data_IF_122884555708
#
_entry.id   IF_122884555708
#
_cell.length_a   1.000
_cell.length_b   1.000
_cell.length_c   1.000
_cell.angle_alpha   90.00
_cell.angle_beta   90.00
_cell.angle_gamma   90.00
#
_symmetry.space_group_name_H-M   'P 1'
#
loop_
_entity.id
_entity.type
_entity.pdbx_description
1 polymer ?
#
# COMPACT_ATOMS: atom_id res chain seq x y z
N UNK A 1 83.42 4.87 8.76
CA UNK A 1 81.74 5.09 7.77
C UNK A 1 80.97 4.04 7.99
N UNK A 2 80.16 3.59 8.60
CA UNK A 2 78.70 2.77 8.39
C UNK A 2 78.02 3.09 7.73
N UNK A 3 77.11 3.15 7.03
CA UNK A 3 75.96 3.30 6.51
C UNK A 3 74.88 2.16 7.03
N UNK A 4 73.88 2.72 8.19
CA UNK A 4 72.56 2.13 8.64
C UNK A 4 71.80 2.12 7.46
N UNK A 5 70.98 0.94 6.74
CA UNK A 5 69.89 0.81 6.37
C UNK A 5 68.77 0.39 7.00
N UNK A 6 67.54 1.60 6.67
CA UNK A 6 66.77 1.29 8.03
C UNK A 6 65.78 0.97 6.94
N UNK A 7 65.29 -0.24 7.43
CA UNK A 7 63.98 -1.27 7.07
C UNK A 7 62.71 -0.62 7.41
N UNK A 8 61.51 -0.07 6.63
CA UNK A 8 60.70 0.13 6.70
C UNK A 8 59.65 -0.97 6.08
N UNK A 9 58.98 -1.80 7.36
CA UNK A 9 58.66 -2.57 7.31
C UNK A 9 56.83 -1.94 7.40
N UNK A 10 55.97 -2.37 6.23
CA UNK A 10 55.07 -1.66 5.41
C UNK A 10 53.87 -3.19 6.33
N UNK A 11 53.01 -2.36 7.35
CA UNK A 11 52.14 -3.07 7.98
C UNK A 11 50.71 -3.04 6.98
N UNK A 12 50.48 -3.73 6.13
CA UNK A 12 49.31 -3.82 5.26
C UNK A 12 47.94 -4.66 6.06
N UNK A 13 47.22 -3.42 6.52
CA UNK A 13 45.87 -3.80 7.27
C UNK A 13 44.91 -4.15 6.50
N UNK A 14 44.89 -5.52 6.69
CA UNK A 14 43.80 -6.48 5.29
C UNK A 14 42.41 -6.43 6.34
N UNK A 15 41.64 -5.09 5.72
CA UNK A 15 40.65 -5.28 6.57
C UNK A 15 39.49 -5.86 6.02
N UNK A 16 39.27 -6.93 7.02
CA UNK A 16 38.32 -8.23 6.89
C UNK A 16 36.79 -7.58 6.15
N UNK A 17 36.55 -7.49 4.86
CA UNK A 17 35.37 -7.10 4.69
C UNK A 17 34.02 -8.22 5.31
N UNK A 18 33.42 -7.48 6.16
CA UNK A 18 32.47 -8.12 6.42
C UNK A 18 31.40 -8.63 5.24
N UNK A 19 31.33 -10.26 6.03
CA UNK A 19 30.46 -11.26 4.84
C UNK A 19 29.27 -10.50 4.37
N UNK A 20 29.11 -10.27 3.36
CA UNK A 20 27.96 -9.45 2.43
C UNK A 20 26.51 -10.57 3.20
N UNK A 21 25.97 -9.94 3.59
CA UNK A 21 24.42 -11.04 4.18
C UNK A 21 24.15 -11.74 3.07
N UNK A 22 23.99 -12.79 1.97
CA UNK A 22 23.13 -13.26 1.21
C UNK A 22 22.09 -12.69 0.68
N UNK A 23 21.58 -12.34 -0.04
CA UNK A 23 20.04 -11.81 -0.17
C UNK A 23 19.07 -13.03 -0.06
N UNK A 24 17.77 -12.82 0.64
CA UNK A 24 17.13 -13.75 1.01
C UNK A 24 16.82 -14.44 -0.74
N UNK A 25 16.34 -16.08 -0.34
CA UNK A 25 15.99 -16.57 -1.26
C UNK A 25 14.79 -16.85 -1.38
N UNK A 26 13.87 -17.30 -0.18
CA UNK A 26 12.83 -17.42 -0.10
C UNK A 26 11.66 -16.69 0.60
N UNK A 27 11.11 -15.65 -0.14
CA UNK A 27 10.21 -14.28 -0.03
C UNK A 27 9.02 -14.61 0.20
N UNK A 28 8.48 -14.28 1.81
CA UNK A 28 6.91 -14.24 1.47
C UNK A 28 6.52 -12.73 1.45
N UNK A 29 5.74 -12.25 0.46
CA UNK A 29 4.95 -11.03 0.53
C UNK A 29 3.51 -10.82 0.78
N UNK A 30 3.16 -10.28 1.65
CA UNK A 30 1.38 -10.23 2.21
C UNK A 30 1.12 -9.13 2.07
N UNK A 31 1.50 -8.21 0.95
CA UNK A 31 0.52 -6.87 0.43
C UNK A 31 0.24 -7.02 -0.86
N UNK A 32 -0.21 -6.44 -1.81
CA UNK A 32 -0.63 -6.05 -2.66
C UNK A 32 1.13 -5.44 -3.63
N UNK A 33 1.46 -4.60 -2.13
CA UNK A 33 2.43 -3.64 -3.00
C UNK A 33 3.79 -4.10 -2.84
N UNK A 34 4.19 -5.44 -2.03
CA UNK A 34 5.07 -5.87 -1.76
C UNK A 34 5.33 -6.70 -2.91
N UNK A 35 4.33 -7.71 -3.25
CA UNK A 35 3.89 -8.71 -4.09
C UNK A 35 4.45 -8.13 -5.51
N UNK A 36 3.63 -6.95 -5.74
CA UNK A 36 3.92 -6.49 -6.93
C UNK A 36 5.07 -5.56 -7.19
N UNK A 37 5.89 -5.44 -6.32
CA UNK A 37 7.62 -4.71 -6.60
C UNK A 37 8.08 -5.92 -6.60
N UNK A 38 8.26 -7.19 -5.93
CA UNK A 38 9.29 -8.04 -6.05
C UNK A 38 9.11 -8.26 -7.78
N UNK A 39 7.73 -8.81 -8.21
CA UNK A 39 6.91 -9.30 -9.26
C UNK A 39 8.11 -7.82 -10.54
N UNK A 40 8.18 -6.54 -10.26
CA UNK A 40 8.98 -5.08 -11.06
C UNK A 40 10.24 -5.73 -10.94
N UNK A 41 11.19 -6.02 -9.68
CA UNK A 41 12.49 -6.66 -9.65
C UNK A 41 13.00 -7.77 -10.12
N UNK A 42 11.85 -8.60 -10.50
CA UNK A 42 12.39 -9.91 -11.42
C UNK A 42 12.71 -10.67 -10.09
N UNK A 43 11.77 -10.75 -8.98
CA UNK A 43 12.14 -11.44 -7.88
C UNK A 43 10.95 -12.02 -7.61
N UNK A 44 10.93 -13.91 -7.24
CA UNK A 44 9.59 -14.97 -6.99
C UNK A 44 9.86 -14.93 -5.58
N UNK A 45 8.45 -14.91 -5.56
CA UNK A 45 8.27 -14.80 -3.98
C UNK A 45 7.96 -16.50 -4.01
N UNK A 46 7.80 -17.32 -2.51
CA UNK A 46 7.23 -18.26 -2.83
C UNK A 46 5.70 -18.78 -2.42
N UNK A 47 5.46 -17.17 -1.52
CA UNK A 47 3.61 -16.73 -1.59
C UNK A 47 3.45 -15.72 -1.22
N UNK A 48 2.98 -15.39 -1.73
CA UNK A 48 1.95 -14.02 -1.52
C UNK A 48 0.33 -13.83 -0.69
N UNK A 49 0.03 -12.99 0.30
CA UNK A 49 -0.84 -12.78 0.80
C UNK A 49 -2.14 -12.09 0.19
N UNK A 50 -3.47 -12.43 0.40
CA UNK A 50 -4.29 -11.95 -0.42
C UNK A 50 -5.25 -11.69 0.74
N UNK A 51 -6.52 -10.88 0.86
CA UNK A 51 -7.31 -10.66 1.98
C UNK A 51 -8.78 -11.35 0.87
N UNK A 52 -9.57 -12.09 1.69
CA UNK A 52 -10.85 -12.90 1.09
C UNK A 52 -11.97 -11.55 0.88
N UNK A 53 -12.20 -11.45 -0.33
CA UNK A 53 -13.21 -10.82 -1.17
C UNK A 53 -12.28 -9.60 -1.66
N UNK A 54 -11.02 -9.08 -1.58
CA UNK A 54 -10.38 -8.34 -1.92
C UNK A 54 -10.02 -8.81 -3.67
N UNK A 55 -10.55 -7.82 -4.81
CA UNK A 55 -10.19 -7.32 -5.85
C UNK A 55 -8.73 -7.09 -6.23
N UNK A 56 -8.05 -7.71 -5.61
CA UNK A 56 -6.40 -7.26 -5.81
C UNK A 56 -6.32 -7.61 -7.02
N UNK A 57 -5.50 -7.49 -8.19
CA UNK A 57 -4.92 -7.36 -9.59
C UNK A 57 -3.41 -7.69 -8.85
N UNK A 58 -3.09 -8.52 -8.95
CA UNK A 58 -1.73 -9.05 -8.85
C UNK A 58 -0.87 -9.61 -10.12
N UNK A 59 0.43 -8.97 -10.47
CA UNK A 59 1.27 -9.53 -11.95
C UNK A 59 0.73 -10.68 -12.19
N UNK A 60 0.43 -11.00 -13.89
CA UNK A 60 0.68 -12.05 -14.21
C UNK A 60 2.06 -12.91 -14.21
N UNK A 61 3.05 -12.39 -13.46
CA UNK A 61 4.22 -12.95 -13.16
C UNK A 61 3.96 -13.86 -11.83
N UNK A 62 3.25 -13.53 -11.00
CA UNK A 62 2.64 -14.35 -9.88
C UNK A 62 1.35 -15.02 -9.93
N UNK A 63 0.99 -15.40 -11.01
CA UNK A 63 -0.36 -16.41 -11.30
C UNK A 63 -0.37 -17.51 -10.67
N UNK A 64 1.05 -18.44 -10.75
CA UNK A 64 1.49 -19.79 -9.62
C UNK A 64 2.38 -19.67 -8.50
N UNK A 65 2.02 -18.11 -8.23
CA UNK A 65 3.07 -18.15 -6.18
C UNK A 65 1.67 -19.07 -6.03
N UNK A 66 1.86 -19.18 -4.58
CA UNK A 66 1.02 -20.45 -3.72
C UNK A 66 0.65 -18.56 -2.64
N UNK A 67 -0.81 -19.32 -2.78
CA UNK A 67 -1.66 -17.79 -2.17
C UNK A 67 -1.85 -18.11 -1.13
N UNK A 68 -1.46 -17.19 0.07
CA UNK A 68 -2.17 -17.22 1.31
C UNK A 68 -3.49 -16.49 1.81
N UNK A 69 -4.47 -16.99 2.40
CA UNK A 69 -5.15 -16.07 2.93
C UNK A 69 -4.71 -14.94 4.21
N UNK A 70 -5.29 -13.96 4.23
CA UNK A 70 -4.97 -13.49 5.68
C UNK A 70 -6.13 -12.99 6.18
N UNK A 71 -6.05 -12.95 7.30
CA UNK A 71 -7.12 -12.19 8.60
C UNK A 71 -6.56 -11.62 9.43
N UNK A 72 -7.46 -10.15 9.12
CA UNK A 72 -7.28 -9.11 9.71
C UNK A 72 -7.36 -9.63 11.57
N UNK A 73 -6.38 -8.92 12.68
CA UNK A 73 -5.12 -8.32 12.35
C UNK A 73 -4.09 -9.45 12.16
N UNK A 74 -4.61 -10.72 12.16
CA UNK A 74 -3.02 -11.79 12.63
C UNK A 74 -2.68 -11.99 11.55
N UNK A 75 -2.95 -11.73 10.00
CA UNK A 75 -1.94 -12.10 9.07
C UNK A 75 -2.60 -13.70 8.59
N UNK A 76 -1.13 -14.28 7.99
CA UNK A 76 -1.32 -15.59 7.58
C UNK A 76 -1.57 -17.02 8.58
N UNK A 77 -2.18 -17.94 7.82
CA UNK A 77 -2.38 -18.80 9.00
C UNK A 77 -0.69 -19.21 9.05
N UNK A 78 -0.19 -19.78 10.23
CA UNK A 78 1.38 -19.63 10.89
C UNK A 78 1.88 -20.81 10.17
N UNK A 79 0.82 -22.07 10.01
CA UNK A 79 1.38 -23.78 9.47
C UNK A 79 1.41 -23.68 8.24
N UNK A 80 0.73 -23.26 7.59
CA UNK A 80 0.99 -22.41 6.53
C UNK A 80 1.88 -21.83 5.81
N UNK A 81 2.29 -20.62 6.60
CA UNK A 81 3.75 -19.62 6.55
C UNK A 81 4.60 -20.66 6.56
N UNK A 82 4.43 -21.51 7.76
CA UNK A 82 5.94 -22.29 8.10
C UNK A 82 6.31 -23.14 7.01
N UNK A 83 5.36 -23.69 6.04
CA UNK A 83 5.20 -24.97 5.34
C UNK A 83 6.02 -24.66 4.38
N UNK A 84 6.49 -23.21 3.66
CA UNK A 84 7.02 -22.06 2.23
C UNK A 84 8.31 -22.16 2.97
N UNK A 85 8.81 -22.14 4.32
CA UNK A 85 10.12 -22.15 5.29
C UNK A 85 10.84 -20.78 4.71
N UNK A 86 10.27 -20.00 5.01
CA UNK A 86 9.97 -18.64 4.18
C UNK A 86 11.68 -17.90 5.44
N UNK A 87 12.74 -17.52 4.37
CA UNK A 87 13.80 -16.31 5.22
C UNK A 87 13.73 -15.24 5.05
N UNK A 88 12.69 -14.63 4.35
CA UNK A 88 12.09 -13.18 4.68
C UNK A 88 10.70 -13.40 4.83
N UNK A 89 9.87 -12.58 5.04
CA UNK A 89 8.31 -11.92 5.34
C UNK A 89 8.65 -10.60 5.11
N UNK A 90 8.03 -10.04 3.78
CA UNK A 90 7.85 -8.52 3.98
C UNK A 90 5.88 -8.38 3.89
N UNK A 91 5.80 -7.68 5.60
CA UNK A 91 4.94 -7.46 6.01
C UNK A 91 4.33 -5.93 5.88
N UNK A 92 3.06 -6.18 6.64
CA UNK A 92 2.79 -4.57 7.32
C UNK A 92 2.46 -4.42 8.25
N UNK A 93 2.30 -3.14 9.10
CA UNK A 93 1.43 -2.45 10.21
C UNK A 93 0.25 -3.27 10.13
N UNK A 94 -0.46 -3.42 9.33
CA UNK A 94 -2.07 -4.10 9.37
C UNK A 94 -2.13 -5.75 10.22
N UNK A 95 -0.71 -6.29 9.86
CA UNK A 95 -0.52 -7.50 10.54
C UNK A 95 -0.26 -7.57 11.83
N UNK A 96 -0.06 -6.23 12.35
CA UNK A 96 1.19 -6.52 13.69
C UNK A 96 1.13 -6.95 14.96
N UNK A 97 -0.41 -8.26 15.12
CA UNK A 97 -0.58 -9.19 15.90
C UNK A 97 0.21 -10.54 15.47
N UNK A 98 -0.04 -10.55 14.30
CA UNK A 98 0.56 -11.92 13.10
C UNK A 98 2.45 -11.25 13.00
N UNK A 99 2.81 -10.26 13.22
CA UNK A 99 4.58 -9.57 12.89
C UNK A 99 5.05 -10.75 14.15
N UNK A 100 4.89 -10.27 15.29
CA UNK A 100 5.33 -11.03 16.23
C UNK A 100 5.55 -13.29 16.25
N UNK A 101 4.34 -13.70 16.34
CA UNK A 101 4.26 -14.67 15.55
C UNK A 101 4.90 -15.18 14.54
N UNK A 102 5.23 -14.97 13.48
CA UNK A 102 5.85 -14.67 12.13
C UNK A 102 6.88 -14.83 12.34
N UNK A 103 7.74 -13.87 13.58
CA UNK A 103 9.35 -13.78 13.72
C UNK A 103 9.86 -15.14 14.25
N UNK A 104 8.96 -15.82 15.10
CA UNK A 104 8.94 -16.68 15.92
C UNK A 104 9.35 -18.25 15.42
N UNK A 105 8.63 -17.99 14.09
CA UNK A 105 9.16 -19.34 13.21
C UNK A 105 9.98 -19.34 12.57
N UNK A 106 10.84 -18.11 12.48
CA UNK A 106 12.04 -18.20 12.16
C UNK A 106 12.39 -16.96 10.89
N UNK A 107 11.49 -16.34 10.35
CA UNK A 107 11.88 -15.68 8.90
C UNK A 107 12.46 -14.24 9.77
N UNK A 108 12.70 -13.86 8.80
CA UNK A 108 13.10 -12.11 9.13
C UNK A 108 11.56 -11.60 8.22
N UNK A 109 11.14 -10.08 9.55
CA UNK A 109 9.61 -10.00 9.01
C UNK A 109 9.89 -8.44 8.81
N UNK A 110 10.21 -8.00 7.65
CA UNK A 110 9.85 -6.39 7.94
C UNK A 110 8.87 -6.15 7.06
N UNK A 111 8.67 -5.19 7.51
CA UNK A 111 7.29 -4.08 7.62
C UNK A 111 7.47 -3.26 6.38
N UNK A 112 7.04 -3.10 5.36
CA UNK A 112 6.92 -2.22 4.01
C UNK A 112 5.27 -2.13 3.48
N UNK A 113 4.87 -0.83 4.17
CA UNK A 113 3.56 -0.06 3.46
C UNK A 113 3.56 1.08 3.39
N UNK A 114 4.36 1.92 2.39
CA UNK A 114 4.65 3.07 2.24
C UNK A 114 3.05 3.69 2.30
N UNK A 115 2.82 4.83 3.25
CA UNK A 115 1.26 5.82 3.68
C UNK A 115 1.22 6.99 2.81
N UNK A 116 2.02 7.30 1.92
CA UNK A 116 1.74 8.30 0.96
C UNK A 116 2.65 8.11 -0.17
N UNK A 117 1.87 8.90 -1.73
CA UNK A 117 2.45 8.24 -2.90
C UNK A 117 3.97 8.78 -2.99
N UNK A 118 4.57 9.92 -1.98
CA UNK A 118 6.04 10.09 -2.44
C UNK A 118 6.71 8.88 -1.81
N UNK A 119 6.02 8.31 -0.73
CA UNK A 119 7.00 7.35 -0.05
C UNK A 119 7.15 6.23 -0.95
N UNK A 120 6.74 5.86 -1.58
CA UNK A 120 6.23 4.68 -2.90
C UNK A 120 7.90 4.70 -3.52
N UNK A 121 8.85 5.68 -4.16
CA UNK A 121 9.63 5.14 -4.79
C UNK A 121 10.62 4.98 -4.22
N UNK A 122 10.90 5.56 -2.80
CA UNK A 122 11.99 5.21 -1.48
C UNK A 122 11.73 3.81 -0.92
N UNK A 123 10.61 3.47 -0.83
CA UNK A 123 10.54 2.09 -0.20
C UNK A 123 10.64 1.02 -0.97
N UNK A 124 10.46 1.27 -2.96
CA UNK A 124 10.66 0.44 -3.51
C UNK A 124 12.38 0.55 -3.74
N UNK A 125 12.66 1.36 -3.21
CA UNK A 125 15.13 1.16 -3.68
C UNK A 125 15.11 0.72 -2.22
N UNK A 126 14.38 0.38 -1.32
CA UNK A 126 14.60 0.11 0.07
C UNK A 126 14.46 -1.84 -0.14
N UNK A 127 13.12 -1.92 -0.70
CA UNK A 127 13.31 -3.38 -0.82
C UNK A 127 14.16 -3.75 -2.08
N UNK A 128 14.38 -2.91 -2.84
CA UNK A 128 15.24 -3.82 -3.82
C UNK A 128 16.79 -3.89 -3.43
N UNK A 129 16.99 -3.17 -2.16
CA UNK A 129 18.68 -3.21 -1.50
C UNK A 129 18.26 -5.07 -0.87
N UNK A 130 17.26 -5.00 -0.42
CA UNK A 130 16.93 -6.15 0.75
C UNK A 130 17.01 -7.44 -0.06
N UNK A 131 16.55 -7.40 -1.21
CA UNK A 131 16.25 -7.94 -2.12
C UNK A 131 17.66 -8.25 -3.17
N UNK A 132 18.65 -7.46 -2.91
CA UNK A 132 19.65 -8.22 -4.15
C UNK A 132 19.35 -6.88 -5.05
N UNK A 133 18.45 -6.74 -5.53
CA UNK A 133 17.83 -6.15 -6.85
C UNK A 133 18.30 -4.32 -7.03
N UNK A 134 19.35 -3.69 -6.03
CA UNK A 134 19.10 -2.36 -5.86
C UNK A 134 19.50 -1.36 -7.12
N UNK A 135 20.03 -2.03 -8.01
CA UNK A 135 19.86 -1.16 -9.41
C UNK A 135 19.09 -1.25 -10.35
N UNK A 136 18.39 -1.99 -10.18
CA UNK A 136 16.74 -1.98 -10.52
C UNK A 136 15.65 -1.46 -10.03
N UNK A 137 15.96 -1.55 -8.46
CA UNK A 137 15.06 -0.71 -7.78
C UNK A 137 15.11 0.62 -8.43
N UNK A 138 16.67 0.90 -8.50
CA UNK A 138 16.78 2.26 -8.64
C UNK A 138 15.84 3.00 -9.94
N UNK A 139 16.29 2.09 -10.91
CA UNK A 139 15.43 2.59 -12.20
C UNK A 139 13.81 2.63 -12.13
N UNK A 140 13.22 1.73 -11.06
CA UNK A 140 12.36 1.53 -11.35
C UNK A 140 11.67 2.41 -9.91
N UNK A 141 11.87 2.86 -9.65
CA UNK A 141 11.70 4.37 -8.80
C UNK A 141 11.85 5.30 -8.99
N UNK A 142 12.82 5.69 -9.99
CA UNK A 142 12.81 6.85 -10.79
C UNK A 142 11.97 7.27 -11.87
N UNK A 143 11.27 5.86 -12.37
CA UNK A 143 10.43 5.90 -13.43
C UNK A 143 8.94 6.35 -12.78
N UNK A 144 8.57 5.79 -11.17
CA UNK A 144 7.54 5.68 -10.34
C UNK A 144 7.44 7.06 -9.95
N UNK A 145 9.02 7.86 -9.63
CA UNK A 145 8.58 9.47 -9.79
C UNK A 145 8.72 10.07 -10.46
N UNK A 146 8.81 9.80 -11.71
CA UNK A 146 8.47 11.01 -12.99
C UNK A 146 6.87 10.27 -13.20
N UNK A 147 6.16 9.10 -13.30
CA UNK A 147 5.11 8.50 -13.64
C UNK A 147 4.20 9.30 -12.59
N UNK A 148 4.24 9.54 -10.78
CA UNK A 148 3.65 10.78 -10.40
C UNK A 148 3.58 12.22 -10.41
N UNK A 149 5.28 12.11 -10.64
CA UNK A 149 5.30 14.17 -11.46
C UNK A 149 3.70 14.05 -12.78
N UNK A 150 3.85 13.16 -13.56
CA UNK A 150 3.03 13.06 -14.38
C UNK A 150 1.87 13.08 -14.23
N UNK A 151 1.01 12.55 -13.62
CA UNK A 151 0.17 11.99 -13.14
C UNK A 151 -1.05 13.28 -12.24
N UNK A 152 0.04 13.98 -11.67
CA UNK A 152 -0.16 15.15 -10.44
C UNK A 152 -0.24 16.71 -11.24
N UNK A 153 0.00 16.62 -12.84
CA UNK A 153 0.07 18.06 -13.39
C UNK A 153 -1.16 18.49 -14.01
N UNK A 154 -1.05 19.43 -14.36
CA UNK A 154 -2.57 20.31 -14.62
C UNK A 154 -4.11 19.80 -14.29
N UNK A 155 -4.02 19.71 -13.19
CA UNK A 155 -5.23 19.73 -12.27
C UNK A 155 -5.28 21.17 -11.94
N UNK A 156 -6.92 21.10 -12.21
CA UNK A 156 -7.76 22.84 -12.76
C UNK A 156 -9.10 22.50 -11.90
N UNK A 157 -9.16 21.22 -11.28
CA UNK A 157 -10.72 21.46 -10.44
C UNK A 157 -10.13 20.73 -9.60
N UNK A 158 -11.13 21.21 -8.04
CA UNK A 158 -10.52 20.94 -6.40
C UNK A 158 -11.73 20.54 -6.08
N UNK A 159 -13.03 19.35 -6.45
CA UNK A 159 -13.90 18.61 -5.85
C UNK A 159 -14.12 18.65 -4.41
N UNK A 160 -14.84 18.54 -3.75
CA UNK A 160 -14.75 17.81 -2.29
C UNK A 160 -15.12 16.45 -2.10
N UNK A 161 -14.34 15.62 -1.81
CA UNK A 161 -14.29 14.40 -1.51
C UNK A 161 -14.54 13.53 -0.34
N UNK A 162 -15.64 12.83 -0.25
CA UNK A 162 -15.86 12.34 1.03
C UNK A 162 -15.60 10.31 0.55
N UNK A 163 -14.11 10.32 0.73
CA UNK A 163 -13.66 8.99 0.61
C UNK A 163 -14.05 7.76 1.95
N UNK A 164 -14.99 7.18 1.37
CA UNK A 164 -15.49 6.15 2.50
C UNK A 164 -14.74 4.78 2.42
N UNK A 165 -14.53 4.10 3.93
CA UNK A 165 -14.46 3.21 3.83
C UNK A 165 -16.11 2.22 4.05
N UNK A 166 -16.35 1.29 4.08
CA UNK A 166 -17.48 0.56 3.96
C UNK A 166 -17.41 -0.50 5.09
N UNK A 167 -17.53 -0.52 6.15
CA UNK A 167 -17.66 -1.79 6.53
C UNK A 167 -19.01 -2.16 7.20
N UNK A 168 -19.82 -2.34 6.86
CA UNK A 168 -21.20 -2.79 7.09
C UNK A 168 -21.77 -1.54 7.14
N UNK A 169 -23.19 -1.32 8.40
CA UNK A 169 -23.47 0.13 8.91
C UNK A 169 -22.11 1.12 8.90
N UNK A 170 -21.52 1.03 8.90
CA UNK A 170 -20.39 1.92 9.84
C UNK A 170 -19.82 2.45 8.76
N UNK A 171 -19.68 3.80 8.40
CA UNK A 171 -18.72 4.42 7.64
C UNK A 171 -17.90 4.99 8.42
N UNK A 172 -16.24 4.97 7.63
CA UNK A 172 -15.29 5.17 8.67
C UNK A 172 -14.40 6.17 7.24
N UNK A 173 -14.16 7.56 7.39
CA UNK A 173 -13.70 8.48 6.66
C UNK A 173 -12.18 7.94 6.27
N UNK A 174 -11.83 7.96 5.10
CA UNK A 174 -10.39 7.89 5.23
C UNK A 174 -9.59 9.63 5.38
N UNK A 175 -8.91 9.38 6.63
CA UNK A 175 -7.99 10.97 6.90
C UNK A 175 -6.83 11.55 5.46
N UNK A 176 -6.81 12.32 5.39
CA UNK A 176 -5.41 12.62 5.01
C UNK A 176 -4.07 12.10 5.08
N UNK A 177 -3.49 11.56 6.44
CA UNK A 177 -2.13 10.59 6.49
C UNK A 177 -3.06 9.20 6.02
N UNK A 178 -3.84 8.87 5.65
CA UNK A 178 -4.34 7.36 5.09
C UNK A 178 -3.99 7.75 3.65
N UNK A 179 -3.33 5.98 3.02
CA UNK A 179 -3.28 5.97 1.36
C UNK A 179 -4.11 6.16 0.40
N UNK A 180 -5.25 5.58 0.63
CA UNK A 180 -6.11 6.67 -0.25
C UNK A 180 -6.42 8.01 -0.13
N UNK A 181 -6.29 8.68 1.05
CA UNK A 181 -6.70 10.34 1.19
C UNK A 181 -5.67 10.97 0.45
N UNK A 182 -4.17 9.95 0.56
CA UNK A 182 -2.65 11.00 0.06
C UNK A 182 -2.99 10.80 -1.18
N UNK A 183 -3.83 9.46 -1.76
CA UNK A 183 -4.28 9.29 -3.79
C UNK A 183 -5.36 10.35 -3.49
N UNK A 184 -6.35 10.61 -3.07
CA UNK A 184 -7.21 11.22 -3.83
C UNK A 184 -6.59 12.76 -3.52
N UNK A 185 -5.79 13.09 -2.61
CA UNK A 185 -5.38 14.35 -2.77
C UNK A 185 -4.58 14.76 -3.76
N UNK A 186 -3.20 13.81 -4.11
CA UNK A 186 -2.66 14.22 -5.06
C UNK A 186 -3.44 14.16 -6.38
N UNK A 187 -5.06 13.74 -6.28
CA UNK A 187 -5.19 13.70 -7.68
C UNK A 187 -6.19 15.12 -7.74
N UNK A 188 -6.26 15.45 -7.00
CA UNK A 188 -6.67 16.80 -7.04
C UNK A 188 -7.93 16.97 -6.22
N UNK A 189 -8.70 16.26 -5.91
CA UNK A 189 -9.69 16.28 -5.01
C UNK A 189 -9.42 16.67 -3.21
N UNK A 190 -9.85 18.00 -2.52
CA UNK A 190 -10.08 18.23 -1.41
C UNK A 190 -11.27 17.26 -0.29
N UNK A 191 -10.43 16.51 0.50
CA UNK A 191 -11.13 15.65 1.37
C UNK A 191 -12.29 16.00 2.11
N UNK A 192 -13.46 15.74 2.39
CA UNK A 192 -13.72 16.28 4.04
C UNK A 192 -13.15 15.56 4.65
N UNK A 193 -13.01 16.03 5.74
CA UNK A 193 -11.97 15.68 7.04
C UNK A 193 -12.19 16.66 8.16
N UNK A 194 -12.27 17.64 7.90
CA UNK A 194 -12.36 18.77 9.09
C UNK A 194 -13.25 17.63 10.54
N UNK A 195 -12.66 18.62 11.79
CA UNK A 195 -12.70 17.79 12.66
C UNK A 195 -12.87 16.29 12.89
N UNK A 196 -11.81 15.24 12.15
CA UNK A 196 -11.88 14.23 12.27
C UNK A 196 -10.88 13.46 12.56
N UNK A 197 -10.22 12.71 13.50
CA UNK A 197 -8.73 12.60 13.84
C UNK A 197 -8.83 10.81 14.07
N UNK A 198 -7.53 10.44 13.98
CA UNK A 198 -7.32 8.67 14.62
C UNK A 198 -6.14 8.53 13.90
N UNK A 199 -5.58 7.53 14.93
CA UNK A 199 -4.25 7.03 14.63
C UNK A 199 -3.63 6.08 13.74
N UNK A 200 -4.76 5.40 12.91
CA UNK A 200 -4.84 4.48 11.96
C UNK A 200 -5.41 5.21 10.46
N UNK A 201 -5.15 6.55 10.52
CA UNK A 201 -5.92 7.20 9.47
C UNK A 201 -7.26 6.93 8.68
N UNK A 202 -8.26 6.26 9.84
CA UNK A 202 -9.66 6.30 9.45
C UNK A 202 -10.53 6.44 10.49
N UNK A 203 -11.36 7.53 10.57
CA UNK A 203 -12.51 8.16 11.70
C UNK A 203 -13.76 7.68 10.94
N UNK A 204 -14.40 7.59 12.20
CA UNK A 204 -15.72 7.10 11.81
C UNK A 204 -16.76 8.09 12.01
N UNK A 205 -17.59 8.14 10.95
CA UNK A 205 -18.17 9.58 10.90
C UNK A 205 -19.52 9.25 11.08
N UNK A 206 -20.55 9.72 11.00
CA UNK A 206 -22.23 9.68 11.00
C UNK A 206 -22.85 10.15 10.05
N UNK A 207 -24.12 9.96 9.47
CA UNK A 207 -24.91 10.61 8.64
C UNK A 207 -25.28 12.09 8.81
N UNK A 208 -25.41 12.19 10.03
CA UNK A 208 -25.30 13.85 10.20
C UNK A 208 -24.15 14.69 9.87
N UNK A 209 -22.66 13.94 9.95
CA UNK A 209 -21.51 14.56 9.51
C UNK A 209 -21.50 14.72 7.70
N UNK A 210 -22.02 13.76 6.95
CA UNK A 210 -21.77 13.38 5.39
C UNK A 210 -22.82 14.84 5.47
N UNK A 211 -24.01 14.99 5.91
CA UNK A 211 -25.06 15.86 5.55
C UNK A 211 -24.42 17.34 5.56
N UNK A 212 -23.79 17.89 6.86
CA UNK A 212 -23.11 18.68 6.94
C UNK A 212 -22.20 19.34 6.22
N UNK A 213 -21.34 18.36 5.63
CA UNK A 213 -19.92 18.07 5.13
C UNK A 213 -20.28 18.88 3.50
N UNK A 214 -22.01 18.14 3.03
CA UNK A 214 -22.36 18.27 1.73
C UNK A 214 -21.10 18.23 0.52
N UNK A 215 -20.42 16.56 0.60
CA UNK A 215 -19.95 16.59 -0.57
C UNK A 215 -20.17 16.81 -2.54
N UNK A 216 -19.12 17.46 -3.11
CA UNK A 216 -18.91 17.23 -4.24
C UNK A 216 -19.31 15.62 -5.15
N UNK A 217 -17.94 15.01 -4.11
CA UNK A 217 -17.97 13.49 -4.80
C UNK A 217 -18.11 12.53 -3.10
N UNK A 218 -18.75 11.42 -3.69
CA UNK A 218 -18.67 10.47 -2.53
C UNK A 218 -18.25 8.85 -3.16
N UNK A 219 -16.91 8.90 -2.71
CA UNK A 219 -16.20 7.19 -2.98
C UNK A 219 -16.09 6.20 -2.12
N UNK A 220 -17.14 5.37 -2.18
CA UNK A 220 -17.07 4.21 -1.06
C UNK A 220 -15.85 3.45 -1.90
N UNK A 221 -14.83 2.81 -0.56
CA UNK A 221 -14.12 1.68 -1.14
C UNK A 221 -14.82 0.89 0.00
N UNK A 222 -15.25 -0.52 -0.57
CA UNK A 222 -15.55 -1.53 0.00
C UNK A 222 -14.40 -2.33 0.67
N UNK A 223 -14.61 -2.80 2.15
CA UNK A 223 -14.37 -3.81 2.68
C UNK A 223 -14.65 -4.98 3.62
N UNK A 224 -14.45 -5.57 3.41
CA UNK A 224 -15.17 -7.34 4.18
C UNK A 224 -15.57 -8.34 3.32
N UNK A 225 -16.59 -8.73 3.60
CA UNK A 225 -16.96 -10.28 3.27
C UNK A 225 -17.42 -9.50 1.35
N UNK A 226 -17.32 -10.72 0.33
CA UNK A 226 -18.31 -10.02 -0.99
C UNK A 226 -19.67 -9.91 -1.01
N UNK A 227 -20.20 -10.79 0.04
CA UNK A 227 -21.57 -10.13 0.61
C UNK A 227 -22.19 -9.02 0.79
N UNK A 228 -21.16 -8.25 1.47
CA UNK A 228 -21.00 -6.97 2.19
C UNK A 228 -20.59 -5.99 0.96
N UNK A 229 -20.07 -6.03 0.52
CA UNK A 229 -19.56 -5.58 -0.85
C UNK A 229 -20.96 -4.95 -1.85
N UNK A 230 -21.57 -6.14 -2.22
CA UNK A 230 -22.97 -5.53 -3.06
C UNK A 230 -23.81 -4.82 -2.00
N UNK A 231 -23.99 -5.59 -0.50
CA UNK A 231 -25.27 -4.51 0.25
C UNK A 231 -24.05 -2.81 0.21
N UNK A 232 -23.00 -2.95 0.52
CA UNK A 232 -22.73 -1.43 0.17
C UNK A 232 -23.27 -0.51 -0.99
N UNK A 233 -23.09 -0.63 -2.06
CA UNK A 233 -24.11 0.04 -2.97
C UNK A 233 -25.13 0.23 -2.53
N UNK A 234 -26.09 -0.38 -2.31
CA UNK A 234 -27.81 -0.46 -1.93
C UNK A 234 -27.73 0.41 -0.78
N UNK A 235 -26.99 -0.01 0.43
CA UNK A 235 -26.87 0.83 1.08
C UNK A 235 -26.64 2.81 1.34
N UNK A 236 -25.41 3.13 0.38
CA UNK A 236 -25.43 4.55 -0.24
C UNK A 236 -26.41 5.14 -1.05
N UNK A 237 -27.04 3.99 -1.59
CA UNK A 237 -28.47 4.31 -2.46
C UNK A 237 -29.45 4.57 -1.84
N UNK A 238 -29.55 3.74 -1.05
CA UNK A 238 -30.64 3.43 -0.22
C UNK A 238 -31.23 4.47 1.25
N UNK A 239 -29.72 5.04 1.21
CA UNK A 239 -29.60 5.50 2.50
C UNK A 239 -30.24 7.34 2.85
N UNK A 240 -31.41 7.70 3.12
CA UNK A 240 -31.91 9.00 3.38
C UNK A 240 -31.30 10.14 3.50
N UNK A 241 -30.38 9.84 4.38
CA UNK A 241 -29.08 10.99 4.63
C UNK A 241 -28.07 11.33 3.51
N UNK A 242 -27.56 10.38 2.37
CA UNK A 242 -26.97 10.66 1.67
C UNK A 242 -27.49 11.13 0.78
N UNK A 243 -28.43 10.45 0.26
CA UNK A 243 -29.47 11.04 -0.80
C UNK A 243 -29.73 12.79 -0.92
N UNK A 244 -29.59 13.52 0.34
CA UNK A 244 -29.47 14.93 0.36
C UNK A 244 -28.45 15.71 0.06
N UNK A 245 -26.99 14.79 -0.27
CA UNK A 245 -25.85 15.80 -0.61
C UNK A 245 -25.77 16.21 -2.06
N UNK A 246 -24.47 16.89 -2.12
CA UNK A 246 -24.80 17.24 -3.38
C UNK A 246 -24.14 16.01 -4.95
N UNK A 247 -23.50 15.62 -3.80
CA UNK A 247 -23.12 14.57 -4.78
C UNK A 247 -24.28 13.29 -5.38
N UNK A 248 -24.76 13.19 -4.68
CA UNK A 248 -26.55 12.00 -4.83
C UNK A 248 -27.06 12.96 -5.84
N UNK A 249 -27.43 13.66 -5.93
CA UNK A 249 -28.02 14.73 -6.50
C UNK A 249 -27.40 14.88 -7.92
N UNK A 250 -26.08 15.13 -8.11
CA UNK A 250 -25.22 15.06 -9.33
C UNK A 250 -25.04 13.01 -9.99
N UNK A 251 -24.97 12.54 -8.68
CA UNK A 251 -25.26 11.04 -10.09
C UNK A 251 -23.57 10.64 -9.41
N UNK A 252 -22.81 11.58 -8.45
CA UNK A 252 -21.37 11.51 -8.32
C UNK A 252 -21.01 10.22 -7.07
N UNK A 253 -22.09 9.55 -6.64
CA UNK A 253 -21.83 8.30 -5.45
C UNK A 253 -20.81 7.44 -6.45
N UNK A 254 -19.85 7.00 -6.27
CA UNK A 254 -18.53 6.27 -6.83
C UNK A 254 -19.02 4.88 -5.97
N UNK A 255 -18.74 3.68 -6.34
CA UNK A 255 -17.60 2.63 -5.29
C UNK A 255 -16.92 2.09 -6.29
N UNK A 256 -15.19 2.16 -5.22
CA UNK A 256 -14.30 2.04 -5.97
C UNK A 256 -14.10 0.61 -5.93
N UNK A 257 -13.56 -0.23 -7.29
CA UNK A 257 -13.46 -1.55 -7.37
C UNK A 257 -11.99 -1.26 -7.56
N UNK A 258 -11.49 -2.84 -6.45
CA UNK A 258 -10.24 -2.92 -6.94
C UNK A 258 -8.92 -2.75 -5.91
N UNK A 259 -9.42 -2.53 -4.66
CA UNK A 259 -8.09 -2.38 -3.25
C UNK A 259 -7.44 -1.06 -4.03
N UNK A 260 -7.22 -0.39 -4.48
CA UNK A 260 -5.87 0.57 -5.12
C UNK A 260 -6.07 1.87 -4.33
N UNK A 261 -7.22 2.09 -3.72
CA UNK A 261 -7.74 3.14 -2.39
C UNK A 261 -7.36 2.69 -0.96
N UNK A 262 -7.70 1.42 -1.00
CA UNK A 262 -7.46 0.78 0.41
C UNK A 262 -6.13 0.51 0.54
N UNK A 263 -5.18 -0.06 -0.08
CA UNK A 263 -3.92 -0.29 -0.19
C UNK A 263 -2.51 -0.01 -0.81
N UNK A 264 -1.67 0.04 -0.40
CA UNK A 264 -0.29 0.79 -1.37
C UNK A 264 0.00 -0.26 -2.67
N UNK A 265 0.33 0.39 -3.39
CA UNK A 265 0.31 -0.14 -5.11
C UNK A 265 1.91 0.63 -5.70
N UNK A 266 2.57 -0.52 -6.53
CA UNK A 266 4.00 0.01 -6.92
C UNK A 266 3.45 1.14 -8.35
N UNK A 267 2.64 0.78 -8.73
CA UNK A 267 1.85 1.87 -10.26
C UNK A 267 0.72 3.32 -9.80
N UNK A 268 1.58 3.45 -8.70
CA UNK A 268 0.76 4.52 -7.85
C UNK A 268 0.26 6.11 -9.38
N UNK A 269 1.73 6.07 -10.15
CA UNK A 269 1.39 7.34 -11.21
C UNK A 269 -0.11 6.97 -12.13
N UNK A 270 -0.53 5.65 -12.28
CA UNK A 270 -1.37 5.10 -12.79
C UNK A 270 -2.99 5.33 -12.08
N UNK A 271 -2.56 4.66 -10.62
CA UNK A 271 -3.61 5.18 -9.62
C UNK A 271 -4.51 6.49 -9.58
N UNK A 272 -3.38 7.62 -9.50
CA UNK A 272 -3.55 8.75 -9.53
C UNK A 272 -4.55 9.47 -10.65
N UNK A 273 -4.14 8.80 -12.57
CA UNK A 273 -4.79 9.46 -13.54
C UNK A 273 -6.26 8.55 -13.34
N UNK A 274 -6.36 7.14 -13.00
CA UNK A 274 -7.27 6.36 -12.97
C UNK A 274 -8.28 7.30 -12.24
N UNK A 275 -8.04 7.64 -10.94
CA UNK A 275 -8.42 8.42 -9.78
C UNK A 275 -9.86 9.50 -10.41
N UNK A 276 -8.24 10.80 -10.79
CA UNK A 276 -8.63 11.26 -11.94
C UNK A 276 -9.74 11.31 -13.18
N UNK A 277 -9.47 10.66 -13.96
CA UNK A 277 -10.53 10.56 -14.79
C UNK A 277 -12.25 9.97 -14.84
N UNK A 278 -11.93 8.98 -13.26
CA UNK A 278 -13.07 7.95 -13.25
C UNK A 278 -13.82 8.70 -12.27
N UNK A 279 -13.41 9.12 -11.27
CA UNK A 279 -13.93 10.01 -10.03
C UNK A 279 -14.37 11.64 -10.21
N UNK A 280 -12.69 12.06 -10.36
CA UNK A 280 -12.82 13.49 -10.11
C UNK A 280 -13.08 14.62 -11.18
N UNK A 281 -13.17 13.85 -12.35
CA UNK A 281 -12.87 14.81 -13.87
C UNK A 281 -11.67 16.10 -13.99
N UNK A 282 -10.86 15.22 -13.45
CA UNK A 282 -9.28 17.07 -12.84
C UNK A 282 -8.07 16.14 -14.19
#
# INVERSE_FOLDING_TARGET
>A
MRRLAGLLAAVAVLAAAAPAEAAPRRIVALTPFTANTLAELAVQPVGIGFVLGGAEKFSSRLAEVTRLPLAHPNGPNMEQLARLRPDLVLSSPTWRKGNAAMRRIGPEVVESSPRTVDAVPAETRRLGRLVGKGRNARRIAARQAREIAAATRGIRRHPTVLLVLGVGRTPYAFLPDSWGGDVIRRAGGRLLTEGLSAPDGFARISDEYVIAEDPDIIIAVPHGRPEDIGRLGDYLESNPAWRTTTAARNGDIHVSIGGSLLEPWPDVGRIIRDVRSKYLGT
#
